data_IF_351462851206
#
_entry.id   IF_351462851206
#
_cell.length_a   1.000
_cell.length_b   1.000
_cell.length_c   1.000
_cell.angle_alpha   90.00
_cell.angle_beta   90.00
_cell.angle_gamma   90.00
#
_symmetry.space_group_name_H-M   'P 1'
#
loop_
_entity.id
_entity.type
_entity.pdbx_description
1 polymer ?
#
# COMPACT_ATOMS: atom_id res chain seq x y z
N UNK A 1 0.50 46.35 18.28
CA UNK A 1 0.03 45.17 18.64
C UNK A 1 -1.17 45.43 16.99
N UNK A 2 -1.00 44.35 16.34
CA UNK A 2 -2.49 43.83 15.49
C UNK A 2 -2.11 44.45 14.09
N UNK A 3 -2.21 44.35 12.41
CA UNK A 3 -2.12 42.69 12.21
C UNK A 3 -2.13 42.48 11.02
N UNK A 4 -1.47 41.91 10.04
CA UNK A 4 -1.63 41.94 8.29
C UNK A 4 -1.43 42.72 7.23
N UNK A 5 -0.94 41.84 5.89
CA UNK A 5 -1.80 41.01 4.96
C UNK A 5 -0.95 40.24 4.08
N UNK A 6 -1.31 39.26 3.60
CA UNK A 6 -0.96 38.44 2.79
C UNK A 6 -0.70 38.63 1.59
N UNK A 7 -0.16 38.34 0.81
CA UNK A 7 -0.16 38.36 -0.85
C UNK A 7 -0.77 37.21 -1.07
N UNK A 8 -1.37 37.40 -1.97
CA UNK A 8 -2.34 35.70 -2.15
C UNK A 8 -1.51 35.54 -3.59
N UNK A 9 -0.91 34.10 -3.65
CA UNK A 9 -0.40 33.34 -5.06
C UNK A 9 -1.32 33.23 -6.21
N UNK A 10 -2.35 34.01 -6.45
CA UNK A 10 -3.12 34.12 -7.57
C UNK A 10 -3.23 35.01 -8.77
N UNK A 11 -1.74 36.06 -8.43
CA UNK A 11 -1.59 36.94 -9.75
C UNK A 11 -0.35 36.25 -10.21
N UNK A 12 0.36 34.54 -10.67
CA UNK A 12 1.20 34.64 -11.32
C UNK A 12 0.38 33.70 -12.59
N UNK A 13 -1.00 34.07 -13.12
CA UNK A 13 -1.09 33.23 -14.14
C UNK A 13 -2.30 34.36 -14.91
N UNK A 14 -1.09 34.99 -16.25
CA UNK A 14 -1.86 35.90 -17.08
C UNK A 14 -0.38 36.67 -17.97
N UNK A 15 -0.43 36.09 -18.95
CA UNK A 15 0.79 36.13 -19.84
C UNK A 15 1.08 34.98 -20.51
N UNK A 16 1.03 34.24 -21.66
CA UNK A 16 0.45 34.93 -23.21
C UNK A 16 2.41 34.60 -23.83
N UNK A 17 2.63 33.96 -24.43
CA UNK A 17 3.32 33.76 -25.02
C UNK A 17 3.03 32.47 -26.38
N UNK A 18 2.57 33.07 -27.41
CA UNK A 18 2.35 32.07 -28.95
C UNK A 18 3.54 32.06 -29.16
N UNK A 19 4.41 30.98 -29.64
CA UNK A 19 4.92 30.55 -30.75
C UNK A 19 5.20 29.67 -31.38
N UNK A 20 4.20 29.90 -32.68
CA UNK A 20 4.50 29.19 -33.71
C UNK A 20 5.96 28.64 -33.95
N UNK A 21 6.26 27.25 -34.34
CA UNK A 21 7.36 26.57 -35.07
C UNK A 21 6.74 25.56 -35.29
N UNK A 22 7.88 25.47 -37.05
CA UNK A 22 7.02 24.94 -37.98
C UNK A 22 7.45 23.20 -37.41
N UNK A 23 5.85 22.76 -38.55
CA UNK A 23 6.29 21.61 -39.08
C UNK A 23 6.69 20.83 -40.01
N UNK A 24 7.89 20.01 -39.01
CA UNK A 24 9.32 19.24 -39.96
C UNK A 24 8.10 17.83 -39.62
N UNK A 25 7.77 17.54 -41.16
CA UNK A 25 7.60 15.69 -41.32
C UNK A 25 8.60 15.07 -41.44
N UNK A 26 9.17 14.40 -40.88
CA UNK A 26 10.35 13.39 -40.76
C UNK A 26 9.40 11.73 -41.21
N UNK A 27 9.75 11.19 -41.60
CA UNK A 27 9.09 10.17 -42.21
C UNK A 27 9.83 9.40 -41.05
N UNK A 28 9.38 8.94 -39.88
CA UNK A 28 9.50 7.87 -38.89
C UNK A 28 9.31 6.45 -39.24
N UNK A 29 10.28 6.12 -39.70
CA UNK A 29 10.46 4.22 -39.96
C UNK A 29 9.91 3.75 -39.52
N UNK A 30 8.97 2.89 -39.23
CA UNK A 30 8.19 1.86 -38.39
C UNK A 30 9.10 0.94 -38.37
N UNK A 31 9.78 1.65 -36.47
CA UNK A 31 10.25 0.15 -35.91
C UNK A 31 8.87 -0.41 -35.57
N UNK A 32 9.02 -1.48 -35.95
CA UNK A 32 8.26 -2.88 -35.77
C UNK A 32 9.12 -2.74 -34.07
N UNK A 33 8.53 -1.87 -33.07
CA UNK A 33 8.89 -2.08 -32.15
C UNK A 33 8.31 -3.42 -31.16
N UNK A 34 8.72 -4.33 -30.95
CA UNK A 34 8.05 -5.19 -30.48
C UNK A 34 8.11 -4.46 -28.58
N UNK A 35 6.62 -4.11 -28.94
CA UNK A 35 6.54 -3.63 -27.36
C UNK A 35 6.54 -4.81 -26.24
N UNK A 36 7.65 -5.18 -25.67
CA UNK A 36 7.58 -5.60 -25.06
C UNK A 36 6.12 -5.65 -23.48
N UNK A 37 5.67 -6.32 -23.42
CA UNK A 37 4.17 -6.62 -22.64
C UNK A 37 4.84 -5.60 -21.24
N UNK A 38 3.47 -4.45 -21.21
CA UNK A 38 4.01 -3.68 -20.06
C UNK A 38 3.65 -4.82 -18.90
N UNK A 39 3.48 -4.13 -17.94
CA UNK A 39 3.32 -4.91 -16.54
C UNK A 39 1.41 -5.32 -16.83
N UNK A 40 1.25 -6.67 -16.61
CA UNK A 40 -0.19 -7.13 -16.55
C UNK A 40 -0.63 -6.81 -14.71
N UNK A 41 -1.55 -5.78 -15.42
CA UNK A 41 -2.39 -5.36 -13.96
C UNK A 41 -2.97 -6.44 -13.34
N UNK A 42 -1.96 -6.82 -12.30
CA UNK A 42 -2.39 -8.34 -11.53
C UNK A 42 -4.27 -8.11 -11.12
N UNK A 43 -4.55 -9.61 -11.51
CA UNK A 43 -6.39 -9.96 -11.67
C UNK A 43 -6.96 -9.41 -10.47
N UNK A 44 -7.84 -8.65 -11.05
CA UNK A 44 -8.65 -8.34 -9.56
C UNK A 44 -9.52 -9.77 -9.32
N UNK A 45 -9.26 -9.75 -7.88
CA UNK A 45 -9.66 -10.79 -6.64
C UNK A 45 -10.72 -10.43 -6.23
N UNK A 46 -11.62 -11.62 -6.38
CA UNK A 46 -13.18 -11.47 -5.67
C UNK A 46 -13.19 -11.66 -4.30
N UNK A 47 -13.47 -10.66 -3.17
CA UNK A 47 -12.93 -10.56 -1.75
C UNK A 47 -13.71 -11.74 -0.74
N UNK A 48 -15.43 -12.04 -1.75
CA UNK A 48 -16.10 -12.85 -1.48
C UNK A 48 -15.71 -14.50 -0.82
N UNK A 49 -14.81 -15.17 -1.82
CA UNK A 49 -14.02 -16.17 -2.03
C UNK A 49 -12.47 -16.31 -1.33
N UNK A 50 -11.85 -15.00 -0.99
CA UNK A 50 -10.50 -15.15 -1.03
C UNK A 50 -9.98 -15.69 0.39
N UNK A 51 -10.94 -15.65 1.43
CA UNK A 51 -10.48 -16.75 2.44
C UNK A 51 -11.42 -17.84 2.84
N UNK A 52 -10.90 -18.96 4.03
CA UNK A 52 -11.33 -19.88 4.05
C UNK A 52 -12.81 -19.15 4.67
N UNK A 53 -13.94 -20.06 4.84
CA UNK A 53 -15.47 -20.18 5.05
C UNK A 53 -16.02 -21.61 5.36
N UNK A 54 -16.87 -20.72 6.68
CA UNK A 54 -17.51 -21.82 7.26
C UNK A 54 -18.28 -23.06 6.55
N UNK A 55 -18.48 -23.91 7.09
CA UNK A 55 -18.15 -24.89 8.57
C UNK A 55 -16.57 -24.43 8.94
N UNK A 56 -16.05 -23.99 10.00
CA UNK A 56 -14.71 -24.74 10.69
C UNK A 56 -15.09 -25.64 11.78
N UNK A 57 -14.71 -26.58 11.91
CA UNK A 57 -14.44 -27.94 12.74
C UNK A 57 -14.27 -26.53 14.44
N UNK A 58 -15.30 -27.06 14.89
CA UNK A 58 -15.26 -27.06 16.59
C UNK A 58 -13.76 -27.13 17.72
N UNK A 59 -13.27 -26.10 17.85
CA UNK A 59 -12.18 -25.97 18.54
C UNK A 59 -12.04 -24.82 19.68
N UNK A 60 -11.38 -25.46 20.52
CA UNK A 60 -11.59 -24.50 21.95
C UNK A 60 -10.37 -24.54 22.41
N UNK A 61 -9.59 -23.29 22.77
CA UNK A 61 -8.43 -23.59 23.84
C UNK A 61 -8.51 -22.67 25.15
N UNK A 62 -7.55 -22.76 26.15
CA UNK A 62 -7.77 -22.07 27.42
C UNK A 62 -7.41 -20.70 26.58
N UNK A 63 -7.59 -19.32 27.53
CA UNK A 63 -7.07 -18.26 27.18
C UNK A 63 -5.68 -17.86 27.53
N UNK A 64 -4.94 -17.67 26.93
CA UNK A 64 -5.61 -16.49 25.61
C UNK A 64 -5.25 -17.54 24.43
N UNK A 65 -5.29 -18.50 24.29
CA UNK A 65 -4.84 -19.08 22.68
C UNK A 65 -3.44 -19.32 22.52
N UNK A 66 -3.11 -19.74 21.15
CA UNK A 66 -2.34 -19.50 20.52
C UNK A 66 -3.02 -20.01 18.83
N UNK A 67 -2.71 -18.61 18.17
CA UNK A 67 -2.73 -18.72 16.64
C UNK A 67 -2.43 -20.08 16.06
N UNK A 68 -1.17 -20.69 16.27
CA UNK A 68 -0.61 -22.02 15.63
C UNK A 68 -1.57 -23.07 16.13
N UNK A 69 -2.33 -23.13 16.91
CA UNK A 69 -3.03 -24.23 17.02
C UNK A 69 -4.44 -24.02 16.38
N UNK A 70 -5.34 -23.14 15.97
CA UNK A 70 -6.25 -22.83 15.17
C UNK A 70 -6.09 -23.76 13.88
N UNK A 71 -7.44 -24.17 13.48
CA UNK A 71 -7.39 -24.81 11.99
C UNK A 71 -8.76 -24.21 11.62
N UNK A 72 -8.52 -23.55 10.30
CA UNK A 72 -7.60 -23.10 10.06
C UNK A 72 -6.45 -22.25 10.44
N UNK A 73 -5.34 -22.20 10.49
CA UNK A 73 -4.54 -21.20 11.30
C UNK A 73 -4.55 -19.88 10.47
N UNK A 74 -5.06 -18.60 11.12
CA UNK A 74 -4.97 -17.61 10.75
C UNK A 74 -4.01 -17.04 9.73
N UNK A 75 -4.26 -16.44 9.03
CA UNK A 75 -3.61 -15.05 7.75
C UNK A 75 -3.51 -13.59 8.32
N UNK A 76 -2.25 -13.47 8.90
CA UNK A 76 -2.05 -11.97 9.01
C UNK A 76 -0.91 -11.49 8.19
N UNK A 77 -1.06 -11.59 6.87
CA UNK A 77 -0.29 -11.23 6.13
C UNK A 77 0.96 -11.35 5.69
N UNK A 78 1.51 -12.41 6.28
CA UNK A 78 2.77 -12.93 6.40
C UNK A 78 3.76 -13.27 4.78
N UNK A 79 2.52 -13.36 3.56
CA UNK A 79 2.87 -13.45 2.51
C UNK A 79 2.33 -12.44 1.58
N UNK A 80 1.53 -11.74 2.36
CA UNK A 80 0.52 -10.95 1.34
C UNK A 80 0.58 -9.97 1.63
N UNK A 81 0.91 -9.30 2.77
CA UNK A 81 1.12 -7.58 2.78
C UNK A 81 2.38 -6.93 1.75
N UNK A 82 1.89 -5.99 1.11
CA UNK A 82 3.42 -5.28 0.75
C UNK A 82 3.60 -3.90 0.87
N UNK A 83 4.81 -3.95 1.99
CA UNK A 83 5.00 -2.46 2.31
C UNK A 83 5.49 -1.03 1.10
N UNK A 84 5.40 -0.23 1.19
CA UNK A 84 5.68 0.91 0.01
C UNK A 84 6.51 2.85 0.78
N UNK A 85 6.54 1.86 2.35
CA UNK A 85 7.62 2.84 2.95
C UNK A 85 6.85 3.84 3.98
N UNK A 86 5.95 3.83 4.01
CA UNK A 86 4.57 4.83 4.68
C UNK A 86 5.27 5.12 5.87
N UNK A 87 5.97 4.56 6.76
CA UNK A 87 6.26 4.02 8.14
C UNK A 87 7.92 4.12 8.13
N UNK A 88 8.38 4.74 6.69
CA UNK A 88 10.08 4.77 7.23
C UNK A 88 10.68 5.45 8.54
N UNK A 89 11.25 5.19 9.41
CA UNK A 89 11.83 5.74 10.67
C UNK A 89 11.24 5.65 11.87
N UNK A 90 9.78 5.34 11.65
CA UNK A 90 9.20 5.59 12.84
C UNK A 90 9.27 4.21 13.67
N UNK A 91 8.86 4.26 14.76
CA UNK A 91 8.96 3.20 15.83
C UNK A 91 8.19 3.31 16.34
N UNK A 92 7.25 1.87 16.97
CA UNK A 92 6.04 1.62 17.15
C UNK A 92 6.13 0.19 18.70
N UNK A 93 5.40 0.63 19.52
CA UNK A 93 4.60 -0.31 20.55
C UNK A 93 3.51 -0.94 20.27
N UNK A 94 3.48 -2.24 19.80
CA UNK A 94 2.30 -3.06 19.77
C UNK A 94 1.84 -3.96 20.71
N UNK A 95 0.86 -3.43 21.60
CA UNK A 95 0.51 -4.68 22.70
C UNK A 95 -0.84 -5.55 22.28
N UNK A 96 -0.27 -7.04 22.55
CA UNK A 96 -0.79 -7.86 21.52
C UNK A 96 -0.50 -8.47 20.58
N UNK A 97 0.61 -7.97 20.01
CA UNK A 97 1.22 -8.31 18.72
C UNK A 97 1.98 -9.66 18.57
N UNK A 98 1.69 -10.48 19.38
CA UNK A 98 2.09 -11.82 19.39
C UNK A 98 0.88 -12.54 18.41
N UNK A 99 -0.50 -12.14 17.92
CA UNK A 99 -1.38 -13.16 17.29
C UNK A 99 -2.27 -11.86 17.27
N UNK A 100 -3.12 -12.70 16.01
CA UNK A 100 -4.50 -11.80 15.64
C UNK A 100 -4.03 -10.74 14.82
N UNK A 101 -4.98 -9.12 15.27
CA UNK A 101 -4.93 -7.75 14.18
C UNK A 101 -3.83 -7.30 14.67
N UNK A 102 -3.06 -7.57 15.96
CA UNK A 102 -2.00 -6.88 16.74
C UNK A 102 -0.70 -7.44 15.66
N UNK A 103 -0.41 -8.76 15.63
CA UNK A 103 0.39 -9.72 14.68
C UNK A 103 0.37 -9.12 13.19
N UNK A 104 -0.98 -8.58 12.77
CA UNK A 104 -0.85 -8.08 11.14
C UNK A 104 -0.72 -6.99 11.72
N UNK A 105 -1.28 -5.77 12.29
CA UNK A 105 -0.38 -4.65 12.32
C UNK A 105 1.06 -4.92 12.67
N UNK A 106 1.87 -5.68 12.98
CA UNK A 106 3.29 -5.44 13.60
C UNK A 106 4.11 -6.02 12.02
N UNK A 107 3.08 -7.06 11.56
CA UNK A 107 3.65 -7.07 10.00
C UNK A 107 3.57 -6.26 8.95
N UNK A 108 2.58 -5.73 9.09
CA UNK A 108 2.41 -4.44 8.14
C UNK A 108 3.10 -2.76 8.13
N UNK A 109 3.29 -3.09 10.03
CA UNK A 109 4.35 -1.87 10.23
C UNK A 109 5.71 -2.08 9.98
N UNK A 110 6.38 -3.25 10.32
CA UNK A 110 7.44 -3.29 10.12
C UNK A 110 7.73 -3.59 8.00
N UNK A 111 6.98 -4.04 7.78
CA UNK A 111 6.89 -3.75 6.19
C UNK A 111 7.06 -2.32 5.72
N UNK A 112 6.08 -1.41 6.23
CA UNK A 112 6.07 -0.17 6.02
C UNK A 112 7.67 0.76 6.55
N UNK A 113 8.61 -0.41 7.02
CA UNK A 113 9.82 0.47 7.79
C UNK A 113 10.06 1.29 8.77
N UNK A 114 8.77 0.83 9.66
CA UNK A 114 8.96 1.13 11.54
C UNK A 114 9.66 0.43 12.15
N UNK A 115 10.73 0.37 12.92
CA UNK A 115 11.12 -0.63 14.03
C UNK A 115 9.42 -0.67 14.93
N UNK A 116 9.44 -1.72 15.36
CA UNK A 116 8.38 -2.75 16.23
C UNK A 116 8.88 -3.43 17.44
N UNK A 117 8.23 -3.06 18.61
CA UNK A 117 8.14 -4.07 20.00
C UNK A 117 7.06 -4.52 20.03
N UNK A 118 7.12 -5.53 20.43
CA UNK A 118 5.40 -6.25 20.71
C UNK A 118 5.84 -6.15 22.23
N UNK A 119 4.22 -6.68 23.02
CA UNK A 119 4.01 -6.92 24.45
C UNK A 119 2.59 -8.08 24.04
#
# INVERSE_FOLDING_TARGET
MDNETNLSRRQILGGIGASLAAAAVSPVLAATGDAAPGPTAAPLTDPTTKYPRPPFAGQSQPFPGLASQMTPRPDHGETSYKGSGRLAGRKALITGGDSGMGRAAAIAYAREGADVAIN
#
